data_IF_622963843258
#
_entry.id   IF_622963843258
#
_cell.length_a   1.000
_cell.length_b   1.000
_cell.length_c   1.000
_cell.angle_alpha   90.00
_cell.angle_beta   90.00
_cell.angle_gamma   90.00
#
_symmetry.space_group_name_H-M   'P 1'
#
loop_
_entity.id
_entity.type
_entity.pdbx_description
1 polymer ?
#
# COMPACT_ATOMS: atom_id res chain seq x y z
N UNK A 1 41.90 11.42 -31.88
CA UNK A 1 41.09 10.95 -30.65
C UNK A 1 42.12 10.73 -29.76
N UNK A 2 41.79 11.80 -28.67
CA UNK A 2 42.97 11.53 -27.56
C UNK A 2 42.44 10.16 -26.85
N UNK A 3 43.30 9.74 -26.06
CA UNK A 3 42.99 8.27 -25.21
C UNK A 3 41.60 8.43 -24.72
N UNK A 4 41.63 9.24 -23.91
CA UNK A 4 40.13 9.77 -22.90
C UNK A 4 39.03 9.08 -24.02
N UNK A 5 39.06 10.16 -25.26
CA UNK A 5 37.67 9.17 -26.20
C UNK A 5 37.64 7.80 -26.33
N UNK A 6 38.85 6.97 -26.29
CA UNK A 6 38.78 5.39 -26.23
C UNK A 6 38.57 4.75 -24.70
N UNK A 7 38.91 5.35 -23.73
CA UNK A 7 38.17 4.97 -22.87
C UNK A 7 36.67 4.97 -22.26
N UNK A 8 35.94 6.17 -23.21
CA UNK A 8 34.44 5.84 -22.96
C UNK A 8 34.18 4.99 -23.76
N UNK A 9 34.72 5.05 -25.05
CA UNK A 9 34.36 3.65 -26.03
C UNK A 9 34.58 2.64 -25.62
N UNK A 10 35.41 2.11 -24.82
CA UNK A 10 36.14 0.72 -23.81
C UNK A 10 35.24 0.32 -23.26
N UNK A 11 34.02 1.18 -22.43
CA UNK A 11 33.26 0.93 -21.67
C UNK A 11 31.73 0.78 -22.34
N UNK A 12 31.42 1.32 -23.43
CA UNK A 12 30.17 0.56 -24.08
C UNK A 12 30.71 0.19 -25.29
N UNK A 13 31.80 -0.58 -25.57
CA UNK A 13 32.48 -1.65 -26.76
C UNK A 13 30.83 -2.53 -26.78
N UNK A 14 30.30 -3.17 -26.66
CA UNK A 14 29.23 -3.90 -27.09
C UNK A 14 28.25 -2.86 -27.67
N UNK A 15 27.58 -1.58 -27.62
CA UNK A 15 27.32 -0.49 -27.99
C UNK A 15 27.69 0.26 -29.20
N UNK A 16 28.56 0.37 -29.10
CA UNK A 16 29.52 0.57 -30.54
C UNK A 16 29.22 0.47 -32.13
N UNK A 17 29.37 1.31 -33.33
CA UNK A 17 29.22 0.71 -34.41
C UNK A 17 30.33 -0.53 -35.20
N UNK A 18 30.62 -0.75 -36.07
CA UNK A 18 31.12 -2.09 -36.30
C UNK A 18 32.45 -1.10 -36.32
N UNK A 19 32.41 0.26 -37.41
CA UNK A 19 33.32 1.21 -37.88
C UNK A 19 34.21 1.67 -36.39
N UNK A 20 33.25 2.25 -35.30
CA UNK A 20 33.86 2.50 -34.16
C UNK A 20 35.11 1.46 -33.27
N UNK A 21 33.91 0.16 -33.36
CA UNK A 21 34.90 -0.90 -32.87
C UNK A 21 36.25 -1.18 -33.87
N UNK A 22 36.35 -1.10 -35.25
CA UNK A 22 37.71 -1.06 -35.85
C UNK A 22 38.34 -0.33 -35.61
N UNK A 23 37.79 1.31 -34.89
CA UNK A 23 38.67 2.46 -34.60
C UNK A 23 39.88 1.81 -33.44
N UNK A 24 38.66 1.56 -32.47
CA UNK A 24 39.41 1.23 -31.20
C UNK A 24 40.34 0.08 -31.21
N UNK A 25 39.72 -1.41 -31.47
CA UNK A 25 40.39 -2.35 -31.93
C UNK A 25 42.37 -1.95 -32.88
N UNK A 26 41.83 -0.87 -33.38
CA UNK A 26 43.17 -0.28 -34.18
C UNK A 26 43.74 0.28 -32.94
N UNK A 27 43.28 1.48 -32.18
CA UNK A 27 44.19 1.87 -31.09
C UNK A 27 44.42 0.89 -29.91
N UNK A 28 43.80 0.00 -29.34
CA UNK A 28 44.32 -0.95 -28.45
C UNK A 28 45.55 -1.58 -28.94
N UNK A 29 46.07 -1.96 -30.47
CA UNK A 29 47.35 -2.46 -30.80
C UNK A 29 48.38 -1.52 -30.69
N UNK A 30 48.40 -0.27 -30.43
CA UNK A 30 49.07 0.74 -30.18
C UNK A 30 49.40 1.59 -28.79
N UNK A 31 48.65 0.92 -27.90
CA UNK A 31 48.20 1.62 -26.42
C UNK A 31 48.13 0.93 -25.70
N UNK A 32 49.22 0.56 -24.99
CA UNK A 32 48.68 -0.43 -23.76
C UNK A 32 48.03 -0.14 -22.52
N UNK A 33 47.89 1.42 -22.44
CA UNK A 33 47.09 1.79 -20.81
C UNK A 33 45.58 1.32 -21.07
N UNK A 34 45.53 1.79 -22.77
CA UNK A 34 44.00 1.62 -23.19
C UNK A 34 43.62 -0.24 -23.59
N UNK A 35 44.96 -1.01 -23.68
CA UNK A 35 44.53 -2.38 -23.78
C UNK A 35 44.71 -3.16 -22.48
N UNK A 36 45.04 -2.59 -21.57
CA UNK A 36 44.94 -3.10 -19.68
C UNK A 36 43.76 -2.53 -19.56
N UNK A 37 42.81 -1.77 -19.89
CA UNK A 37 41.97 -1.32 -19.59
C UNK A 37 40.46 -1.73 -20.04
N UNK A 38 41.03 -2.26 -21.27
CA UNK A 38 40.06 -2.86 -21.79
C UNK A 38 39.66 -4.79 -21.76
N UNK A 39 40.69 -5.05 -21.18
CA UNK A 39 40.89 -6.54 -20.46
C UNK A 39 40.41 -6.32 -18.70
N UNK A 40 40.77 -5.64 -18.58
CA UNK A 40 39.76 -5.25 -16.97
C UNK A 40 38.55 -5.50 -17.41
N UNK A 41 37.43 -4.70 -17.80
CA UNK A 41 36.86 -4.61 -18.84
C UNK A 41 35.84 -5.86 -19.11
N UNK A 42 36.74 -6.27 -19.73
CA UNK A 42 36.03 -8.12 -20.02
C UNK A 42 36.14 -8.62 -19.12
N UNK A 43 37.11 -8.52 -18.32
CA UNK A 43 36.85 -9.53 -17.63
C UNK A 43 35.68 -9.50 -16.39
N UNK A 44 35.57 -8.21 -15.88
CA UNK A 44 34.13 -7.85 -15.08
C UNK A 44 33.32 -7.69 -15.86
N UNK A 45 33.07 -8.14 -17.55
CA UNK A 45 32.02 -8.02 -17.38
C UNK A 45 31.95 -9.86 -17.74
N UNK A 46 32.89 -10.59 -18.01
CA UNK A 46 32.85 -12.02 -17.66
C UNK A 46 31.77 -12.32 -16.45
N UNK A 47 32.45 -11.84 -15.42
CA UNK A 47 32.19 -12.15 -14.03
C UNK A 47 30.62 -11.81 -13.55
N UNK A 48 30.25 -10.56 -14.11
CA UNK A 48 28.74 -10.41 -14.20
C UNK A 48 27.79 -11.01 -14.73
N UNK A 49 28.60 -11.55 -15.75
CA UNK A 49 27.59 -12.67 -16.58
C UNK A 49 27.40 -13.96 -16.00
N UNK A 50 28.94 -14.57 -15.51
CA UNK A 50 28.69 -15.77 -14.49
C UNK A 50 27.55 -15.61 -13.40
N UNK A 51 27.78 -14.35 -12.38
CA UNK A 51 26.83 -14.05 -11.44
C UNK A 51 25.26 -13.84 -12.13
N UNK A 52 25.37 -13.77 -13.37
CA UNK A 52 23.74 -13.22 -13.50
C UNK A 52 23.39 -14.55 -13.98
N UNK A 53 23.76 -15.45 -14.03
CA UNK A 53 23.56 -16.83 -14.77
C UNK A 53 23.57 -17.79 -13.49
N UNK A 54 24.38 -17.47 -12.62
CA UNK A 54 24.08 -18.04 -11.03
C UNK A 54 22.47 -18.30 -10.78
N UNK A 55 21.82 -19.58 -10.08
CA UNK A 55 20.43 -19.61 -10.24
C UNK A 55 20.87 -19.39 -8.51
N UNK A 56 20.57 -18.24 -7.81
CA UNK A 56 20.75 -17.51 -6.61
C UNK A 56 19.07 -17.99 -6.18
N UNK A 57 19.13 -19.46 -5.38
CA UNK A 57 17.68 -19.39 -4.62
C UNK A 57 18.11 -18.64 -2.95
N UNK A 58 16.90 -18.25 -3.12
CA UNK A 58 17.37 -16.95 -1.20
C UNK A 58 16.74 -17.66 -0.67
N UNK A 59 17.10 -17.72 0.80
CA UNK A 59 16.75 -18.25 2.14
C UNK A 59 15.26 -17.93 2.10
N UNK A 60 14.72 -19.11 1.98
CA UNK A 60 12.70 -18.84 2.64
C UNK A 60 12.27 -18.47 1.16
N UNK A 61 12.39 -18.75 -0.04
CA UNK A 61 12.24 -18.36 -1.76
C UNK A 61 10.73 -18.71 -1.49
N UNK A 62 10.15 -19.98 -1.07
CA UNK A 62 8.54 -20.26 -1.12
C UNK A 62 7.84 -19.00 -0.07
N UNK A 63 8.62 -18.11 1.20
CA UNK A 63 7.92 -17.33 1.86
C UNK A 63 7.54 -16.05 1.24
N UNK A 64 8.81 -16.16 0.53
CA UNK A 64 8.75 -14.60 -1.04
C UNK A 64 7.49 -14.84 -1.80
N UNK A 65 7.61 -15.95 -2.49
CA UNK A 65 6.70 -16.67 -3.49
C UNK A 65 5.31 -16.62 -2.70
N UNK A 66 4.97 -16.73 -2.08
CA UNK A 66 3.53 -16.50 -0.89
C UNK A 66 3.54 -15.23 -0.37
N UNK A 67 4.24 -13.87 -0.33
CA UNK A 67 4.26 -13.18 0.22
C UNK A 67 3.77 -12.04 -1.32
N UNK A 68 4.28 -12.66 -2.09
CA UNK A 68 4.00 -12.05 -3.70
C UNK A 68 2.55 -12.25 -3.85
N UNK A 69 2.70 -13.38 -3.95
CA UNK A 69 1.36 -14.18 -4.57
C UNK A 69 0.27 -13.39 -3.80
N UNK A 70 0.27 -13.70 -2.52
CA UNK A 70 -0.51 -12.93 -1.61
C UNK A 70 -1.45 -11.31 -2.07
N UNK A 71 -0.04 -10.36 -2.47
CA UNK A 71 -0.65 -9.67 -2.74
C UNK A 71 -1.26 -9.37 -4.11
N UNK A 72 -0.69 -10.53 -5.04
CA UNK A 72 -1.56 -10.12 -6.36
C UNK A 72 -2.76 -10.74 -6.58
N UNK A 73 -2.96 -12.02 -5.26
CA UNK A 73 -4.44 -12.79 -5.20
C UNK A 73 -5.34 -11.58 -4.35
N UNK A 74 -5.38 -10.72 -3.80
CA UNK A 74 -6.60 -10.16 -3.18
C UNK A 74 -7.20 -9.45 -4.31
N UNK A 75 -8.42 -10.23 -4.39
CA UNK A 75 -9.66 -8.85 -5.34
C UNK A 75 -9.49 -7.85 -4.33
N UNK A 76 -9.31 -7.01 -5.47
CA UNK A 76 -9.57 -5.48 -4.22
C UNK A 76 -10.89 -5.71 -3.72
N UNK A 77 -10.95 -5.44 -2.31
CA UNK A 77 -12.00 -5.42 -1.70
C UNK A 77 -12.61 -3.98 -1.69
N UNK A 78 -13.92 -4.30 -2.95
CA UNK A 78 -15.00 -3.15 -3.01
C UNK A 78 -14.81 -3.11 -1.80
N UNK A 79 -14.68 -1.89 -0.82
CA UNK A 79 -14.81 -1.73 0.55
C UNK A 79 -16.73 -1.77 0.18
N UNK A 80 -16.78 -2.25 1.48
CA UNK A 80 -18.73 -2.35 1.67
C UNK A 80 -19.18 -1.13 1.42
N UNK A 81 -18.63 -0.23 1.99
CA UNK A 81 -19.11 1.54 1.43
C UNK A 81 -19.39 2.04 0.17
N UNK A 82 -18.68 1.21 -1.00
CA UNK A 82 -18.62 1.65 -2.75
C UNK A 82 -19.95 0.55 -3.24
N UNK A 83 -20.39 -0.52 -1.98
CA UNK A 83 -21.42 -1.21 -2.73
C UNK A 83 -22.84 -0.48 -2.00
N UNK A 84 -22.75 0.39 -1.06
CA UNK A 84 -24.09 0.65 -0.51
C UNK A 84 -23.45 2.16 -1.32
N UNK A 85 -22.54 2.60 -1.63
CA UNK A 85 -23.34 4.20 -2.49
C UNK A 85 -23.60 3.78 -3.70
N UNK A 86 -23.11 2.72 -4.52
CA UNK A 86 -24.06 2.75 -5.56
C UNK A 86 -25.41 2.30 -5.56
N UNK A 87 -25.71 1.47 -4.59
CA UNK A 87 -27.32 0.87 -4.13
C UNK A 87 -27.98 2.48 -3.83
N UNK A 88 -26.85 3.23 -3.12
CA UNK A 88 -28.31 4.18 -2.92
C UNK A 88 -28.36 5.42 -3.83
N UNK A 89 -27.38 5.27 -4.99
CA UNK A 89 -27.14 6.50 -5.78
C UNK A 89 -28.25 5.64 -7.00
N UNK A 90 -28.27 4.62 -6.93
CA UNK A 90 -29.38 3.28 -8.41
C UNK A 90 -30.48 4.65 -8.22
N UNK A 91 -31.04 5.61 -9.42
CA UNK A 91 -32.14 6.10 -9.66
C UNK A 91 -33.40 5.99 -9.29
N UNK A 92 -33.40 4.35 -9.19
CA UNK A 92 -34.70 4.14 -8.54
C UNK A 92 -34.84 3.54 -6.93
N UNK A 93 -33.71 3.79 -6.34
CA UNK A 93 -34.01 3.38 -4.64
C UNK A 93 -34.35 5.45 -4.09
N UNK A 94 -33.60 6.53 -5.36
CA UNK A 94 -34.20 8.06 -5.17
C UNK A 94 -35.78 8.19 -5.72
N UNK A 95 -36.59 7.72 -6.18
CA UNK A 95 -37.66 7.69 -6.41
C UNK A 95 -38.55 7.00 -5.07
N UNK A 96 -38.15 5.90 -4.56
CA UNK A 96 -38.60 4.71 -3.70
C UNK A 96 -38.36 5.75 -2.49
N UNK A 97 -37.52 5.96 -1.94
CA UNK A 97 -37.14 7.57 -0.23
C UNK A 97 -38.00 8.17 -0.73
N UNK A 98 -38.14 9.18 -1.61
CA UNK A 98 -38.89 9.98 -1.69
C UNK A 98 -40.67 9.84 -1.95
N UNK A 99 -41.15 8.59 -2.70
CA UNK A 99 -42.28 8.37 -2.49
C UNK A 99 -42.77 8.11 -1.29
N UNK A 100 -41.89 7.24 -0.45
CA UNK A 100 -42.21 6.95 0.87
C UNK A 100 -42.14 8.43 2.29
N UNK A 101 -41.24 8.96 1.67
CA UNK A 101 -41.26 10.26 2.33
C UNK A 101 -42.92 10.84 2.02
N UNK A 102 -42.96 10.96 0.81
CA UNK A 102 -44.57 11.78 0.19
C UNK A 102 -45.92 11.03 0.99
N UNK A 103 -46.10 9.57 1.12
CA UNK A 103 -46.94 8.68 1.82
C UNK A 103 -46.81 9.47 3.48
N UNK A 104 -46.07 9.04 3.94
CA UNK A 104 -45.71 9.64 5.35
C UNK A 104 -46.16 10.91 5.78
N UNK A 105 -45.95 11.65 4.71
CA UNK A 105 -46.09 13.00 5.11
C UNK A 105 -47.87 13.28 4.94
N UNK A 106 -48.62 12.48 3.65
CA UNK A 106 -50.01 12.66 3.31
C UNK A 106 -50.33 11.33 4.63
N UNK A 107 -50.09 10.88 5.19
CA UNK A 107 -50.54 10.16 6.48
C UNK A 107 -50.52 10.82 7.69
N UNK A 108 -49.75 11.72 8.12
CA UNK A 108 -49.24 12.87 8.70
C UNK A 108 -50.20 13.69 8.84
N UNK A 109 -50.29 14.56 7.82
CA UNK A 109 -51.26 14.95 7.62
C UNK A 109 -52.69 15.18 7.66
N UNK A 110 -53.05 13.95 7.28
CA UNK A 110 -54.36 13.28 7.54
C UNK A 110 -54.87 13.23 9.05
N UNK A 111 -53.79 12.52 9.63
CA UNK A 111 -54.02 12.08 11.25
C UNK A 111 -53.87 13.01 11.85
N UNK A 112 -53.07 14.67 11.74
CA UNK A 112 -52.80 15.76 12.23
C UNK A 112 -54.37 16.68 12.37
N UNK A 113 -55.11 16.00 10.87
CA UNK A 113 -56.59 16.77 10.95
C UNK A 113 -57.70 16.05 11.44
N UNK A 114 -57.16 15.23 11.97
CA UNK A 114 -57.96 13.83 12.96
C UNK A 114 -58.52 13.99 14.11
N UNK A 115 -57.04 14.25 14.93
CA UNK A 115 -56.63 14.24 16.00
C UNK A 115 -55.77 15.15 16.61
N UNK A 116 -56.41 16.90 16.85
CA UNK A 116 -55.26 17.60 17.55
C UNK A 116 -54.66 17.65 18.66
N UNK A 117 -55.31 16.49 19.53
CA UNK A 117 -54.92 16.07 20.64
C UNK A 117 -53.72 15.46 21.33
N UNK A 118 -52.92 15.13 20.09
CA UNK A 118 -51.76 14.10 20.61
C UNK A 118 -50.09 15.05 20.64
N UNK A 119 -50.14 16.29 20.00
CA UNK A 119 -49.20 17.04 20.91
C UNK A 119 -49.12 17.14 21.96
N UNK A 120 -49.98 17.00 23.13
CA UNK A 120 -49.61 16.92 24.45
C UNK A 120 -49.52 15.95 25.18
N UNK A 121 -49.61 14.48 24.86
CA UNK A 121 -49.48 13.40 24.82
C UNK A 121 -47.66 13.05 24.76
N UNK A 122 -47.19 13.53 23.74
CA UNK A 122 -45.85 13.41 23.06
C UNK A 122 -44.41 14.32 23.94
N UNK A 123 -44.99 15.25 24.98
CA UNK A 123 -44.15 16.11 25.62
C UNK A 123 -43.76 15.59 26.68
N UNK A 124 -44.85 14.37 27.33
CA UNK A 124 -44.66 13.84 28.31
C UNK A 124 -43.45 12.73 28.90
N UNK A 125 -43.22 12.34 27.37
CA UNK A 125 -42.46 11.21 27.37
C UNK A 125 -41.03 10.99 27.24
N UNK A 126 -40.70 12.25 26.95
CA UNK A 126 -39.05 12.63 26.65
C UNK A 126 -38.10 13.08 28.04
N UNK A 127 -38.33 12.36 29.51
CA UNK A 127 -38.15 12.72 30.69
C UNK A 127 -36.85 11.53 31.63
N UNK A 128 -37.39 10.65 30.65
CA UNK A 128 -37.19 9.17 31.96
C UNK A 128 -36.41 8.11 31.13
N UNK A 129 -35.57 8.63 29.76
CA UNK A 129 -34.73 7.79 29.15
C UNK A 129 -33.44 8.32 28.63
N UNK A 130 -32.95 9.47 28.90
CA UNK A 130 -31.50 9.84 28.98
C UNK A 130 -30.52 8.73 29.65
N UNK A 131 -30.39 8.30 28.82
CA UNK A 131 -29.01 7.16 27.98
C UNK A 131 -27.82 7.90 28.19
N UNK A 132 -27.42 8.69 29.35
CA UNK A 132 -26.39 9.41 29.55
C UNK A 132 -25.13 8.65 28.43
N UNK A 133 -24.63 8.76 27.56
CA UNK A 133 -23.55 8.03 27.18
C UNK A 133 -22.62 9.00 27.47
N UNK A 134 -21.86 8.42 28.06
CA UNK A 134 -20.20 9.28 29.16
C UNK A 134 -19.61 8.79 28.31
N UNK A 135 -19.27 9.83 27.33
CA UNK A 135 -18.72 10.41 26.22
C UNK A 135 -17.72 10.52 26.74
N UNK A 136 -16.59 10.62 27.64
CA UNK A 136 -15.46 10.60 28.93
C UNK A 136 -15.42 9.54 28.89
N UNK A 137 -15.75 8.41 29.18
CA UNK A 137 -15.65 7.20 29.59
C UNK A 137 -15.03 6.65 28.41
N UNK A 138 -16.22 6.41 27.39
CA UNK A 138 -15.90 6.45 26.10
C UNK A 138 -14.61 6.52 25.60
N UNK A 139 -14.32 7.74 25.29
CA UNK A 139 -12.93 8.82 24.90
C UNK A 139 -11.26 8.22 25.85
N UNK A 140 -11.82 8.17 27.39
CA UNK A 140 -10.21 7.70 27.73
C UNK A 140 -10.11 5.94 27.74
N UNK A 141 -11.47 5.48 27.77
CA UNK A 141 -11.23 3.93 27.14
C UNK A 141 -10.73 3.59 25.76
N UNK A 142 -11.09 4.17 24.86
CA UNK A 142 -10.29 4.89 23.14
C UNK A 142 -9.08 4.85 23.29
N UNK A 143 -8.71 5.70 23.97
CA UNK A 143 -7.61 6.54 24.29
C UNK A 143 -6.30 5.55 24.60
N UNK A 144 -6.51 4.85 25.87
CA UNK A 144 -5.89 3.83 26.07
C UNK A 144 -5.81 3.27 25.91
N UNK A 145 -6.84 2.18 24.99
CA UNK A 145 -6.61 1.73 23.69
C UNK A 145 -5.46 1.61 22.36
N UNK A 146 -5.27 3.39 22.03
CA UNK A 146 -4.88 3.70 21.16
C UNK A 146 -3.14 3.76 21.18
N UNK A 147 -2.60 3.47 22.67
CA UNK A 147 -1.35 4.24 23.45
C UNK A 147 -0.61 2.69 23.48
N UNK A 148 -1.91 1.22 23.63
CA UNK A 148 -1.39 0.13 23.66
C UNK A 148 -0.63 -0.48 22.34
N UNK A 149 -1.82 0.24 21.10
CA UNK A 149 -1.37 -0.02 20.15
C UNK A 149 0.07 0.60 19.11
N UNK A 150 0.31 1.83 19.86
CA UNK A 150 1.29 2.49 19.26
C UNK A 150 2.48 2.11 19.39
N UNK A 151 2.58 1.53 20.89
CA UNK A 151 3.85 1.08 21.80
C UNK A 151 4.32 -0.06 20.71
N UNK A 152 3.78 -0.59 20.44
CA UNK A 152 3.89 -2.07 19.52
C UNK A 152 4.55 -2.02 18.55
N UNK A 153 3.87 -0.59 17.54
CA UNK A 153 3.83 -0.51 16.16
C UNK A 153 5.70 -0.19 15.63
N UNK A 154 6.28 0.44 16.52
CA UNK A 154 7.54 0.35 16.28
C UNK A 154 8.40 -0.89 16.38
N UNK A 155 7.94 -2.07 16.73
CA UNK A 155 8.64 -3.59 16.73
C UNK A 155 8.14 -4.05 15.60
N UNK A 156 7.41 -3.72 14.83
CA UNK A 156 6.73 -4.27 13.76
C UNK A 156 7.45 -3.94 12.32
N UNK A 157 8.28 -4.41 12.20
CA UNK A 157 9.02 -4.49 10.17
C UNK A 157 8.75 -5.46 9.31
N UNK A 158 8.17 -5.58 8.40
CA UNK A 158 8.28 -6.52 7.54
C UNK A 158 8.70 -7.43 6.85
N UNK A 159 10.23 -7.40 7.08
CA UNK A 159 11.71 -7.64 7.16
C UNK A 159 12.50 -8.26 8.40
N UNK A 160 11.93 -8.46 9.28
CA UNK A 160 12.74 -8.97 10.57
C UNK A 160 12.38 -9.92 11.40
N UNK A 161 12.73 -10.92 11.94
CA UNK A 161 12.62 -12.40 12.03
C UNK A 161 11.92 -12.02 13.59
N UNK A 162 11.10 -13.19 13.71
CA UNK A 162 10.05 -13.70 15.11
C UNK A 162 10.49 -13.57 16.38
N UNK A 163 11.85 -13.50 16.41
CA UNK A 163 12.48 -13.43 17.63
C UNK A 163 13.17 -12.06 17.79
N UNK A 164 13.52 -10.97 16.85
CA UNK A 164 13.40 -9.87 16.95
C UNK A 164 12.44 -8.98 17.81
N UNK A 165 11.22 -9.50 16.79
CA UNK A 165 9.87 -8.84 17.67
C UNK A 165 9.40 -9.41 19.19
N UNK A 166 9.86 -10.61 19.62
CA UNK A 166 9.95 -11.15 20.84
C UNK A 166 10.64 -10.69 21.56
N UNK A 167 11.80 -9.85 21.80
CA UNK A 167 12.43 -9.26 22.30
C UNK A 167 12.60 -7.82 22.16
N UNK A 168 12.33 -7.44 21.10
CA UNK A 168 11.96 -5.83 20.87
C UNK A 168 10.23 -5.56 22.07
N UNK A 169 9.65 -6.14 22.13
CA UNK A 169 8.28 -6.62 22.83
C UNK A 169 9.09 -6.54 24.57
N UNK A 170 9.92 -7.68 24.73
CA UNK A 170 10.35 -7.73 26.22
C UNK A 170 10.63 -6.90 26.70
N UNK A 171 11.78 -5.68 25.96
CA UNK A 171 12.25 -4.92 26.51
C UNK A 171 11.24 -3.51 26.63
N UNK A 172 10.13 -3.21 26.13
CA UNK A 172 8.67 -2.36 26.24
C UNK A 172 8.12 -2.64 26.92
N UNK A 173 8.13 -3.92 27.43
CA UNK A 173 7.28 -4.55 28.98
C UNK A 173 8.21 -4.41 30.43
N UNK A 174 9.13 -3.67 30.16
CA UNK A 174 9.93 -3.87 31.92
C UNK A 174 10.01 -2.70 32.31
#
# INVERSE_FOLDING_TARGET
MSCKDYEQNIYTYPELSAKERSHLDAHLQNCRSCLTLFQEVQQTQQLINQIAEEKVIPPHAARLTGSIMSKIAQPSKRAFGEWIIELLLSKRSKFALSGLSSVLLFVFCFQFFDDPAQFKASQASSLTNSVILNAKLFRENFSRHKEKRTLFADCRSPFQSNQYYLNCVKTKLK
#
